data_IF_804815114998
#
_entry.id   IF_804815114998
#
_cell.length_a   1.000
_cell.length_b   1.000
_cell.length_c   1.000
_cell.angle_alpha   90.00
_cell.angle_beta   90.00
_cell.angle_gamma   90.00
#
_symmetry.space_group_name_H-M   'P 1'
#
loop_
_entity.id
_entity.type
_entity.pdbx_description
1 polymer ?
#
# COMPACT_ATOMS: atom_id res chain seq x y z
N UNK A 1 26.82 0.43 -30.15
CA UNK A 1 25.57 0.21 -29.55
C UNK A 1 24.77 0.94 -28.98
N UNK A 2 23.64 0.19 -29.21
CA UNK A 2 22.32 0.98 -29.02
C UNK A 2 22.48 1.25 -27.59
N UNK A 3 22.31 2.24 -27.07
CA UNK A 3 22.12 3.15 -25.75
C UNK A 3 21.05 2.92 -25.15
N UNK A 4 19.89 1.63 -24.60
CA UNK A 4 18.71 1.28 -24.43
C UNK A 4 18.84 3.04 -22.92
N UNK A 5 17.75 3.39 -23.28
CA UNK A 5 17.52 4.70 -22.17
C UNK A 5 17.15 4.42 -20.82
N UNK A 6 16.00 3.30 -20.58
CA UNK A 6 15.59 2.66 -19.43
C UNK A 6 16.02 1.57 -19.32
N UNK A 7 17.07 0.65 -18.64
CA UNK A 7 17.19 -0.15 -18.34
C UNK A 7 17.65 -0.51 -16.51
N UNK A 8 17.63 -1.90 -15.90
CA UNK A 8 17.42 -1.72 -14.72
C UNK A 8 19.11 -1.52 -14.23
N UNK A 9 19.17 -1.20 -12.84
CA UNK A 9 20.37 -1.18 -12.81
C UNK A 9 21.47 -2.13 -12.40
N UNK A 10 22.27 -2.19 -13.36
CA UNK A 10 23.35 -3.15 -13.30
C UNK A 10 22.94 -4.91 -14.01
N UNK A 11 22.17 -4.08 -14.70
CA UNK A 11 21.09 -4.84 -15.88
C UNK A 11 22.38 -6.62 -15.72
N UNK A 12 22.95 -6.48 -16.56
CA UNK A 12 24.15 -7.29 -17.16
C UNK A 12 24.89 -7.87 -16.01
N UNK A 13 25.24 -7.43 -15.20
CA UNK A 13 25.81 -8.14 -14.24
C UNK A 13 24.52 -9.12 -13.22
N UNK A 14 23.70 -8.32 -13.06
CA UNK A 14 22.41 -9.09 -12.14
C UNK A 14 21.76 -10.59 -13.42
N UNK A 15 22.11 -10.26 -14.22
CA UNK A 15 21.58 -11.19 -15.18
C UNK A 15 22.73 -12.35 -15.40
N UNK A 16 24.03 -11.82 -15.41
CA UNK A 16 24.85 -13.21 -15.53
C UNK A 16 24.78 -13.50 -14.46
N UNK A 17 24.72 -13.19 -13.35
CA UNK A 17 24.31 -14.11 -11.94
C UNK A 17 23.18 -15.14 -11.91
N UNK A 18 22.74 -14.72 -12.60
CA UNK A 18 21.50 -15.75 -12.60
C UNK A 18 21.34 -16.70 -14.01
N UNK A 19 22.10 -16.82 -14.73
CA UNK A 19 22.38 -17.20 -16.06
C UNK A 19 23.89 -18.29 -14.97
N UNK A 20 24.72 -17.82 -14.38
CA UNK A 20 26.07 -18.45 -13.75
C UNK A 20 25.66 -19.45 -12.33
N UNK A 21 24.15 -19.06 -11.45
CA UNK A 21 23.86 -19.47 -10.64
C UNK A 21 23.72 -21.30 -10.77
N UNK A 22 24.50 -21.82 -9.92
CA UNK A 22 24.40 -23.20 -9.87
C UNK A 22 23.43 -23.87 -8.66
N UNK A 23 23.38 -23.42 -7.85
CA UNK A 23 22.10 -23.91 -6.73
C UNK A 23 20.80 -23.25 -6.40
N UNK A 24 20.24 -24.01 -6.10
CA UNK A 24 18.68 -23.49 -5.45
C UNK A 24 18.84 -21.94 -5.05
N UNK A 25 19.46 -21.77 -4.04
CA UNK A 25 19.43 -20.87 -3.06
C UNK A 25 20.29 -19.39 -3.70
N UNK A 26 21.37 -19.46 -4.92
CA UNK A 26 21.78 -18.92 -5.70
C UNK A 26 21.29 -18.44 -6.79
N UNK A 27 20.33 -19.21 -7.12
CA UNK A 27 19.21 -18.91 -8.24
C UNK A 27 18.02 -17.97 -7.52
N UNK A 28 17.64 -18.18 -6.52
CA UNK A 28 16.81 -17.42 -5.54
C UNK A 28 17.14 -16.02 -5.42
N UNK A 29 18.57 -16.01 -4.64
CA UNK A 29 18.70 -14.42 -4.79
C UNK A 29 19.28 -14.15 -6.10
N UNK A 30 19.80 -14.25 -6.77
CA UNK A 30 20.23 -13.80 -8.14
C UNK A 30 18.24 -13.13 -9.08
N UNK A 31 17.62 -13.88 -9.17
CA UNK A 31 16.38 -13.57 -9.27
C UNK A 31 15.50 -12.48 -8.75
N UNK A 32 15.69 -12.93 -7.24
CA UNK A 32 15.20 -11.58 -6.40
C UNK A 32 15.89 -10.41 -6.51
N UNK A 33 17.88 -10.13 -6.45
CA UNK A 33 18.24 -9.02 -7.35
C UNK A 33 17.60 -8.60 -7.97
N UNK A 34 17.54 -9.24 -9.19
CA UNK A 34 17.31 -9.16 -10.84
C UNK A 34 15.88 -8.60 -11.00
N UNK A 35 15.23 -9.52 -10.41
CA UNK A 35 13.22 -8.82 -10.07
C UNK A 35 13.45 -7.21 -9.64
N UNK A 36 14.45 -7.06 -8.58
CA UNK A 36 13.73 -5.88 -7.30
C UNK A 36 14.36 -4.64 -8.18
N UNK A 37 15.42 -5.09 -9.03
CA UNK A 37 16.22 -3.73 -10.16
C UNK A 37 15.20 -3.28 -11.05
N UNK A 38 14.32 -4.47 -11.92
CA UNK A 38 13.27 -4.36 -12.56
C UNK A 38 12.09 -3.64 -12.15
N UNK A 39 11.42 -4.09 -10.61
CA UNK A 39 10.82 -2.96 -9.97
C UNK A 39 11.29 -1.34 -9.52
N UNK A 40 12.19 -1.07 -8.87
CA UNK A 40 13.45 0.26 -9.28
C UNK A 40 13.48 1.07 -10.21
N UNK A 41 13.39 0.11 -11.13
CA UNK A 41 13.22 1.06 -12.69
C UNK A 41 12.25 1.13 -13.35
N UNK A 42 10.91 0.73 -12.78
CA UNK A 42 9.77 1.08 -12.37
C UNK A 42 9.49 2.09 -11.99
N UNK A 43 9.58 2.03 -10.42
CA UNK A 43 9.21 2.84 -9.74
C UNK A 43 10.01 4.40 -10.13
N UNK A 44 11.34 4.36 -10.72
CA UNK A 44 12.00 5.60 -10.95
C UNK A 44 11.39 6.08 -12.49
N UNK A 45 11.15 5.23 -13.53
CA UNK A 45 10.21 5.68 -14.31
C UNK A 45 8.86 6.13 -14.24
N UNK A 46 8.14 5.37 -13.64
CA UNK A 46 6.73 6.21 -12.81
C UNK A 46 6.71 7.34 -12.24
N UNK A 47 7.65 7.87 -11.66
CA UNK A 47 7.95 9.21 -10.32
C UNK A 47 8.39 10.29 -11.46
N UNK A 48 9.21 9.86 -12.84
CA UNK A 48 9.36 10.99 -13.59
C UNK A 48 8.92 10.68 -15.31
N UNK A 49 8.19 9.81 -15.21
CA UNK A 49 7.25 10.21 -16.78
C UNK A 49 5.53 10.36 -16.46
N UNK A 50 5.33 10.22 -15.17
CA UNK A 50 3.97 10.09 -14.99
C UNK A 50 3.76 11.21 -13.79
N UNK A 51 2.63 11.89 -14.11
CA UNK A 51 2.53 13.02 -13.62
C UNK A 51 1.36 12.34 -12.13
N UNK A 52 1.97 12.64 -10.89
CA UNK A 52 0.97 12.28 -10.07
C UNK A 52 -0.07 13.77 -9.61
N UNK A 53 -1.47 12.81 -9.55
CA UNK A 53 -2.40 13.48 -8.99
C UNK A 53 -1.72 14.63 -7.88
N UNK A 54 -2.34 15.42 -7.82
CA UNK A 54 -2.35 16.23 -6.42
C UNK A 54 -3.45 15.95 -5.24
N UNK A 55 -3.65 15.42 -4.07
CA UNK A 55 -5.22 15.32 -3.51
C UNK A 55 -5.95 16.97 -3.52
N UNK A 56 -7.18 16.36 -3.36
CA UNK A 56 -8.04 17.70 -3.19
C UNK A 56 -9.33 17.11 -2.30
N UNK A 57 -9.72 18.17 -2.02
CA UNK A 57 -11.40 18.01 -1.25
C UNK A 57 -11.92 16.66 -2.05
N UNK A 58 -12.26 17.01 -3.12
CA UNK A 58 -13.15 16.21 -3.63
C UNK A 58 -12.94 14.64 -3.99
N UNK A 59 -11.08 15.09 -4.89
CA UNK A 59 -10.67 13.27 -5.12
C UNK A 59 -10.36 11.85 -3.46
N UNK A 60 -10.48 12.68 -2.69
CA UNK A 60 -10.17 12.32 -1.23
C UNK A 60 -11.67 12.09 -0.50
N UNK A 61 -12.61 12.22 -1.35
CA UNK A 61 -14.19 11.88 -0.77
C UNK A 61 -14.25 10.82 -0.40
N UNK A 62 -14.97 10.08 1.23
CA UNK A 62 -15.22 8.91 1.01
C UNK A 62 -13.76 7.72 1.73
N UNK A 63 -12.68 8.01 0.95
CA UNK A 63 -11.28 7.22 1.01
C UNK A 63 -11.19 6.74 2.37
N UNK A 64 -11.40 7.54 3.56
CA UNK A 64 -10.74 7.33 5.07
C UNK A 64 -11.86 6.48 5.01
N UNK A 65 -13.05 6.51 5.03
CA UNK A 65 -14.44 5.96 5.53
C UNK A 65 -14.41 4.59 4.65
N UNK A 66 -14.04 4.47 3.80
CA UNK A 66 -13.77 3.13 2.67
C UNK A 66 -12.59 2.33 3.82
N UNK A 67 -11.38 2.91 4.09
CA UNK A 67 -10.30 2.48 4.67
C UNK A 67 -10.76 1.83 6.01
N UNK A 68 -11.76 2.85 6.77
CA UNK A 68 -11.94 2.24 8.16
C UNK A 68 -12.82 1.24 8.01
N UNK A 69 -14.45 1.46 7.31
CA UNK A 69 -14.98 0.31 6.80
C UNK A 69 -14.79 -1.09 6.63
N UNK A 70 -13.96 -0.76 5.57
CA UNK A 70 -13.10 -2.44 4.98
C UNK A 70 -12.36 -3.02 5.39
N UNK A 71 -11.02 -2.40 6.28
CA UNK A 71 -9.89 -2.82 6.55
C UNK A 71 -9.98 -2.89 8.40
N UNK A 72 -10.25 -1.89 8.73
CA UNK A 72 -10.31 -2.01 10.57
C UNK A 72 -10.40 -2.89 11.55
N UNK A 73 -11.68 -3.05 10.91
CA UNK A 73 -12.35 -4.16 11.99
C UNK A 73 -11.67 -5.60 11.54
N UNK A 74 -11.32 -5.90 10.25
CA UNK A 74 -11.00 -7.04 9.36
C UNK A 74 -9.40 -7.50 10.25
N UNK A 75 -8.75 -6.32 10.59
CA UNK A 75 -7.21 -6.46 11.03
C UNK A 75 -7.37 -6.55 12.79
N UNK A 76 -8.29 -5.98 13.67
CA UNK A 76 -8.20 -5.74 14.65
C UNK A 76 -9.31 -7.13 15.37
N UNK A 77 -10.14 -7.63 14.61
CA UNK A 77 -10.49 -9.14 15.04
C UNK A 77 -9.79 -9.82 14.65
N UNK A 78 -8.79 -9.96 13.70
CA UNK A 78 -8.45 -11.59 13.54
C UNK A 78 -6.74 -10.82 14.28
N UNK A 79 -6.81 -10.08 14.49
CA UNK A 79 -5.01 -9.68 15.31
C UNK A 79 -5.28 -10.62 16.49
N UNK A 80 -6.47 -9.67 17.13
CA UNK A 80 -6.96 -10.31 18.43
C UNK A 80 -7.52 -11.84 18.71
N UNK A 81 -7.93 -12.56 17.52
CA UNK A 81 -8.58 -13.47 17.44
C UNK A 81 -7.36 -14.91 16.88
N UNK A 82 -5.67 -13.93 16.70
CA UNK A 82 -4.45 -14.85 16.46
C UNK A 82 -4.91 -15.47 15.68
N UNK A 83 -5.49 -14.80 14.10
CA UNK A 83 -5.44 -15.94 13.02
C UNK A 83 -4.27 -14.82 11.76
N UNK A 84 -3.36 -15.48 11.66
CA UNK A 84 -2.20 -15.23 11.28
C UNK A 84 -2.66 -14.32 9.65
N UNK A 85 -3.24 -15.79 8.80
CA UNK A 85 -3.53 -15.87 7.87
C UNK A 85 -4.50 -14.86 6.91
N UNK A 86 -5.47 -14.33 8.15
CA UNK A 86 -6.18 -13.26 7.92
C UNK A 86 -6.04 -12.33 7.92
N UNK A 87 -5.15 -11.95 8.89
CA UNK A 87 -4.14 -10.66 9.61
C UNK A 87 -3.44 -10.53 8.01
N UNK A 88 -2.80 -10.87 7.51
CA UNK A 88 -1.82 -11.09 6.65
C UNK A 88 -2.68 -10.47 5.28
N UNK A 89 -3.87 -11.54 4.67
CA UNK A 89 -4.83 -11.04 3.86
C UNK A 89 -5.41 -9.67 4.24
N UNK A 90 -5.98 -9.16 5.66
CA UNK A 90 -6.35 -8.07 5.69
C UNK A 90 -5.35 -6.72 5.31
N UNK A 91 -4.49 -7.15 5.99
CA UNK A 91 -2.89 -6.34 5.75
C UNK A 91 -2.61 -5.68 3.97
N UNK A 92 -2.88 -6.82 3.53
CA UNK A 92 -2.44 -7.17 2.16
C UNK A 92 -3.36 -5.79 1.50
N UNK A 93 -4.67 -6.34 1.27
CA UNK A 93 -6.17 -5.68 1.39
C UNK A 93 -5.71 -3.93 1.38
N UNK A 94 -5.66 -3.80 2.69
CA UNK A 94 -5.05 -2.37 2.95
C UNK A 94 -4.00 -2.25 2.16
N UNK A 95 -2.97 -2.88 2.09
CA UNK A 95 -1.98 -1.91 1.50
C UNK A 95 -2.43 -1.72 -0.23
N UNK A 96 -3.20 -2.50 -0.64
CA UNK A 96 -3.25 -2.58 -2.24
C UNK A 96 -4.58 -1.20 -2.39
N UNK A 97 -4.76 -1.18 -1.15
CA UNK A 97 -5.94 0.24 -1.46
C UNK A 97 -5.11 2.04 -0.60
N UNK A 98 -4.02 1.27 -0.32
CA UNK A 98 -3.43 2.85 0.44
C UNK A 98 -2.19 3.19 -1.16
N UNK A 99 -1.85 1.70 -2.24
CA UNK A 99 -1.70 2.62 -3.12
C UNK A 99 -2.20 3.05 -4.02
N UNK A 100 -3.39 2.11 -4.13
CA UNK A 100 -4.32 2.96 -5.20
C UNK A 100 -4.30 4.35 -4.88
N UNK A 101 -4.43 4.41 -3.43
CA UNK A 101 -4.24 6.17 -2.98
C UNK A 101 -3.21 7.03 -3.83
N UNK A 102 -2.36 6.65 -3.50
CA UNK A 102 -1.10 6.98 -4.04
C UNK A 102 -1.19 7.24 -5.14
N UNK A 103 -1.16 6.34 -6.03
CA UNK A 103 -1.20 6.32 -7.67
C UNK A 103 -2.82 7.25 -8.14
N UNK A 104 -3.72 7.23 -7.60
CA UNK A 104 -5.00 7.99 -8.38
C UNK A 104 -5.37 9.10 -7.29
N UNK A 105 -4.59 9.21 -6.25
CA UNK A 105 -5.46 10.39 -5.61
C UNK A 105 -3.86 11.06 -4.99
N UNK A 106 -2.84 10.62 -5.15
CA UNK A 106 -1.95 11.57 -5.20
C UNK A 106 -1.49 11.54 -3.38
N UNK A 107 -1.77 10.69 -2.95
CA UNK A 107 -1.54 10.46 -1.20
C UNK A 107 0.27 10.49 -1.37
N UNK A 108 0.45 10.59 0.18
CA UNK A 108 2.02 10.06 0.37
C UNK A 108 1.86 8.45 0.37
N UNK A 109 2.47 7.62 0.01
CA UNK A 109 3.07 6.21 0.12
C UNK A 109 3.11 5.91 1.17
N UNK A 110 1.95 4.86 1.65
CA UNK A 110 2.92 3.86 3.10
C UNK A 110 3.11 2.65 2.62
N UNK A 111 4.33 2.38 3.49
CA UNK A 111 4.38 0.70 3.79
C UNK A 111 4.16 0.16 4.89
N UNK A 112 2.99 -0.37 4.72
CA UNK A 112 2.39 -1.20 5.66
C UNK A 112 2.93 -2.55 5.82
N UNK A 113 3.15 -2.78 4.88
CA UNK A 113 4.07 -4.50 4.77
C UNK A 113 5.08 -4.39 5.83
N UNK A 114 5.78 -3.27 5.50
CA UNK A 114 7.23 -3.43 6.29
C UNK A 114 7.15 -3.81 7.73
N UNK A 115 5.76 -3.47 8.96
CA UNK A 115 5.76 -3.59 10.20
C UNK A 115 4.83 -4.94 10.09
N UNK A 116 4.25 -5.75 9.57
CA UNK A 116 3.56 -7.15 9.20
C UNK A 116 5.01 -7.84 10.21
N UNK A 117 4.29 -8.67 11.16
CA UNK A 117 5.01 -9.71 11.61
C UNK A 117 4.19 -10.66 12.17
N UNK A 118 3.91 -12.16 11.71
CA UNK A 118 3.36 -13.48 11.96
C UNK A 118 3.18 -13.69 13.28
N UNK A 119 4.02 -13.52 14.18
CA UNK A 119 4.15 -13.53 15.48
C UNK A 119 4.01 -12.43 16.52
N UNK A 120 3.78 -11.15 15.60
CA UNK A 120 3.53 -10.29 16.62
C UNK A 120 2.26 -9.49 16.15
N UNK A 121 0.98 -9.82 16.15
CA UNK A 121 -0.02 -9.18 15.49
C UNK A 121 -0.80 -8.35 16.53
N UNK A 122 -0.28 -7.76 17.87
CA UNK A 122 -0.73 -7.06 18.60
C UNK A 122 0.23 -6.40 18.29
N UNK A 123 1.49 -5.65 17.67
CA UNK A 123 2.35 -4.29 17.16
C UNK A 123 1.58 -4.47 16.22
N UNK A 124 1.57 -5.21 14.84
CA UNK A 124 0.65 -4.77 13.54
C UNK A 124 -0.19 -4.13 13.92
N UNK A 125 -1.70 -4.68 14.80
CA UNK A 125 -2.74 -4.05 14.89
C UNK A 125 -2.94 -2.33 15.04
N UNK A 126 -1.50 -1.95 16.21
CA UNK A 126 -1.18 -1.01 16.73
C UNK A 126 -0.70 -0.11 15.72
N UNK A 127 0.31 -1.03 14.75
CA UNK A 127 0.78 -0.14 13.56
C UNK A 127 -0.21 0.42 12.06
N UNK A 128 -0.88 -0.72 12.45
CA UNK A 128 -2.19 -0.25 11.12
C UNK A 128 -3.05 0.90 11.61
N UNK A 129 -3.56 0.91 12.83
CA UNK A 129 -4.27 2.15 13.75
C UNK A 129 -3.36 3.77 13.27
N UNK A 130 -1.81 3.52 13.12
CA UNK A 130 -1.29 4.47 12.95
C UNK A 130 -1.19 4.94 11.96
N UNK A 131 -0.94 4.19 11.01
CA UNK A 131 -1.05 4.03 9.26
C UNK A 131 -2.01 4.40 9.15
N UNK A 132 -3.73 4.30 9.56
CA UNK A 132 -5.03 5.08 9.53
C UNK A 132 -4.86 6.40 10.00
N UNK A 133 -4.31 6.33 10.85
CA UNK A 133 -4.15 7.93 11.52
C UNK A 133 -3.51 9.08 10.59
N UNK A 134 -1.79 8.36 10.03
CA UNK A 134 -1.63 9.25 9.02
C UNK A 134 -2.30 9.52 7.79
N UNK A 135 -3.05 8.49 7.53
CA UNK A 135 -3.76 8.60 6.28
C UNK A 135 -5.01 9.75 6.31
N UNK A 136 -5.76 9.69 7.41
CA UNK A 136 -6.53 10.93 8.02
C UNK A 136 -5.78 12.28 7.99
N UNK A 137 -4.17 12.62 7.96
CA UNK A 137 -3.73 13.37 7.60
C UNK A 137 -3.92 14.24 6.45
N UNK A 138 -4.38 12.92 5.21
CA UNK A 138 -4.21 13.39 3.85
C UNK A 138 -5.78 14.55 3.84
N UNK A 139 -6.82 14.11 4.78
CA UNK A 139 -7.98 14.60 5.04
C UNK A 139 -7.51 15.85 5.01
N UNK A 140 -6.63 16.11 6.51
CA UNK A 140 -7.14 17.26 7.09
C UNK A 140 -6.11 18.68 6.11
N UNK A 141 -5.02 17.96 5.39
CA UNK A 141 -4.35 18.79 4.57
C UNK A 141 -5.39 19.61 3.28
N UNK A 142 -6.44 18.91 3.10
CA UNK A 142 -7.12 19.40 2.39
C UNK A 142 -8.54 20.44 3.17
N UNK A 143 -8.94 20.04 3.51
CA UNK A 143 -9.68 20.60 4.88
C UNK A 143 -10.97 19.95 5.10
N UNK A 144 -10.88 18.66 4.47
CA UNK A 144 -11.51 17.34 4.71
C UNK A 144 -12.04 17.00 5.84
N UNK A 145 -12.87 16.98 6.66
CA UNK A 145 -13.75 16.13 7.34
C UNK A 145 -14.02 14.85 7.31
N UNK A 146 -13.51 13.64 8.52
CA UNK A 146 -14.33 12.41 8.60
C UNK A 146 -16.03 13.03 8.57
N UNK A 147 -16.64 11.60 7.59
CA UNK A 147 -18.32 11.44 7.77
C UNK A 147 -18.13 10.52 8.82
N UNK A 148 -18.83 10.74 9.86
CA UNK A 148 -19.56 9.98 10.73
C UNK A 148 -21.07 9.83 11.03
N UNK A 149 -21.44 8.81 11.16
CA UNK A 149 -23.14 8.72 11.62
C UNK A 149 -23.04 7.60 12.92
N UNK A 150 -24.59 8.40 13.97
CA UNK A 150 -24.31 7.76 14.89
C UNK A 150 -24.91 7.16 15.23
N UNK A 151 -26.09 6.28 13.90
CA UNK A 151 -26.53 5.53 13.75
C UNK A 151 -26.73 5.01 12.18
N UNK A 152 -27.29 3.36 12.28
CA UNK A 152 -27.57 3.25 10.25
C UNK A 152 -29.02 4.19 9.62
N UNK A 153 -29.53 4.73 10.66
CA UNK A 153 -30.93 5.31 10.25
C UNK A 153 -30.33 6.80 9.32
N UNK A 154 -29.36 7.19 10.70
CA UNK A 154 -28.75 8.46 9.92
C UNK A 154 -28.01 8.66 8.57
N UNK A 155 -27.28 6.87 8.73
CA UNK A 155 -26.15 6.92 7.19
C UNK A 155 -27.41 6.64 5.94
N UNK A 156 -28.48 5.77 6.32
CA UNK A 156 -29.76 5.93 5.16
C UNK A 156 -30.83 7.20 4.75
N UNK A 157 -30.78 8.34 5.73
CA UNK A 157 -31.53 9.41 5.45
C UNK A 157 -30.31 10.20 5.01
N UNK A 158 -28.59 10.20 5.18
CA UNK A 158 -27.49 10.89 4.30
C UNK A 158 -27.76 10.20 2.73
N UNK A 159 -27.99 9.39 2.54
CA UNK A 159 -28.06 8.21 1.47
C UNK A 159 -28.92 8.71 0.83
N UNK A 160 -30.14 8.91 1.44
CA UNK A 160 -31.46 9.00 0.27
C UNK A 160 -31.62 10.25 -0.02
N UNK A 161 -30.42 10.96 0.52
CA UNK A 161 -30.80 12.47 0.20
C UNK A 161 -30.20 13.18 -1.20
N UNK A 162 -29.22 11.75 -0.96
CA UNK A 162 -28.24 12.28 -2.64
C UNK A 162 -29.42 12.15 -3.85
#
# INVERSE_FOLDING_TARGET
MATFKYIPDKFEIKYMKVINAKTIPETRIALHEMLKSVINLYDEMYANLVKQPVPTYDNLRGTYEELWCNYRNKVIVSAEAKDKSYVYHAALGAQGFLDEMTKYRGTKKFDLMQYFNADDLTSFKEDFLRVMDKYLEEYHKVGRKVERYGSIEQLYNHYMKV
#
